data_IF_002703690073
#
_entry.id   IF_002703690073
#
_cell.length_a   1.000
_cell.length_b   1.000
_cell.length_c   1.000
_cell.angle_alpha   90.00
_cell.angle_beta   90.00
_cell.angle_gamma   90.00
#
_symmetry.space_group_name_H-M   'P 1'
#
loop_
_entity.id
_entity.type
_entity.pdbx_description
1 polymer ?
#
# COMPACT_ATOMS: atom_id res chain seq x y z
N UNK A 1 -5.88 -47.05 56.47
CA UNK A 1 -7.13 -46.73 55.77
C UNK A 1 -6.81 -48.14 54.88
N UNK A 2 -7.87 -48.75 54.57
CA UNK A 2 -8.21 -49.94 53.66
C UNK A 2 -8.68 -49.56 52.54
N UNK A 3 -8.18 -49.75 50.78
CA UNK A 3 -8.47 -49.60 50.27
C UNK A 3 -9.76 -50.38 49.60
N UNK A 4 -10.80 -50.84 49.20
CA UNK A 4 -11.48 -51.48 49.13
C UNK A 4 -11.23 -52.74 47.57
N UNK A 5 -10.58 -53.18 47.26
CA UNK A 5 -10.76 -54.07 45.80
C UNK A 5 -11.39 -53.97 45.02
N UNK A 6 -11.76 -53.68 43.91
CA UNK A 6 -12.83 -53.39 43.26
C UNK A 6 -13.77 -54.58 42.48
N UNK A 7 -12.84 -55.34 42.86
CA UNK A 7 -13.49 -57.04 43.43
C UNK A 7 -14.65 -56.95 43.93
N UNK A 8 -14.78 -56.52 44.86
CA UNK A 8 -15.68 -57.05 46.17
C UNK A 8 -17.09 -55.74 46.14
N UNK A 9 -16.68 -54.68 44.98
CA UNK A 9 -18.13 -54.05 44.87
C UNK A 9 -19.32 -54.43 43.90
N UNK A 10 -18.48 -55.84 42.81
CA UNK A 10 -19.14 -56.37 42.31
C UNK A 10 -20.46 -57.51 42.85
N UNK A 11 -20.02 -58.00 44.24
CA UNK A 11 -20.76 -59.26 44.84
C UNK A 11 -21.42 -59.18 45.73
N UNK A 12 -22.70 -58.62 45.77
CA UNK A 12 -23.98 -58.68 46.31
C UNK A 12 -25.01 -58.62 45.47
N UNK A 13 -25.82 -59.77 45.80
CA UNK A 13 -27.33 -59.67 45.23
C UNK A 13 -27.31 -59.93 43.69
N UNK A 14 -27.71 -61.59 43.44
CA UNK A 14 -28.57 -62.37 42.14
C UNK A 14 -29.31 -61.35 41.78
N UNK A 15 -29.22 -60.34 40.69
CA UNK A 15 -30.24 -59.90 40.20
C UNK A 15 -30.83 -60.81 39.19
N UNK A 16 -32.25 -61.09 39.65
CA UNK A 16 -32.57 -61.86 38.43
C UNK A 16 -33.16 -61.15 36.99
N UNK A 17 -32.02 -60.97 36.11
CA UNK A 17 -32.32 -60.54 34.95
C UNK A 17 -32.82 -61.11 34.10
N UNK A 18 -33.54 -60.64 33.09
CA UNK A 18 -33.65 -61.30 32.03
C UNK A 18 -32.86 -61.77 31.25
N UNK A 19 -32.62 -62.44 30.58
CA UNK A 19 -31.53 -63.15 29.48
C UNK A 19 -31.03 -62.00 28.49
N UNK A 20 -32.36 -61.46 27.89
CA UNK A 20 -32.51 -60.35 27.35
C UNK A 20 -32.09 -59.28 27.48
N UNK A 21 -31.83 -58.89 28.36
CA UNK A 21 -30.95 -58.10 29.16
C UNK A 21 -29.56 -57.85 29.42
N UNK A 22 -29.19 -59.15 29.76
CA UNK A 22 -27.82 -59.13 29.88
C UNK A 22 -27.30 -59.24 28.40
N UNK A 23 -28.02 -59.74 27.27
CA UNK A 23 -27.36 -59.49 25.88
C UNK A 23 -27.62 -58.32 25.13
N UNK A 24 -28.72 -57.54 25.44
CA UNK A 24 -29.26 -56.38 24.58
C UNK A 24 -28.17 -55.57 24.96
N UNK A 25 -27.95 -55.12 26.58
CA UNK A 25 -27.18 -53.73 26.97
C UNK A 25 -26.20 -53.64 26.48
N UNK A 26 -25.30 -54.60 26.70
CA UNK A 26 -23.61 -54.88 26.26
C UNK A 26 -23.77 -54.15 24.63
N UNK A 27 -24.38 -55.02 23.99
CA UNK A 27 -24.33 -54.41 22.85
C UNK A 27 -24.56 -53.04 22.24
N UNK A 28 -25.62 -52.54 22.79
CA UNK A 28 -26.45 -51.29 22.85
C UNK A 28 -25.26 -50.49 23.69
N UNK A 29 -24.82 -50.75 24.45
CA UNK A 29 -23.54 -49.67 24.77
C UNK A 29 -22.54 -49.39 23.99
N UNK A 30 -21.98 -50.78 23.55
CA UNK A 30 -20.94 -50.89 22.68
C UNK A 30 -21.20 -49.87 21.49
N UNK A 31 -22.76 -49.40 20.91
CA UNK A 31 -23.05 -48.77 19.54
C UNK A 31 -23.26 -48.19 19.85
N UNK A 32 -23.64 -47.31 21.01
CA UNK A 32 -23.50 -46.03 21.59
C UNK A 32 -22.20 -45.26 21.68
N UNK A 33 -20.75 -46.28 22.02
CA UNK A 33 -20.04 -45.97 22.58
C UNK A 33 -18.61 -45.75 21.34
N UNK A 34 -19.30 -46.30 20.17
CA UNK A 34 -18.54 -46.43 18.80
C UNK A 34 -18.98 -45.49 18.26
N UNK A 35 -20.72 -45.36 18.33
CA UNK A 35 -21.25 -43.90 17.42
C UNK A 35 -20.72 -42.51 17.94
N UNK A 36 -20.40 -43.18 19.27
CA UNK A 36 -20.27 -41.33 19.99
C UNK A 36 -18.82 -41.01 20.20
N UNK A 37 -18.04 -42.07 19.56
CA UNK A 37 -16.85 -41.86 19.65
C UNK A 37 -16.25 -41.29 18.02
N UNK A 38 -17.21 -41.76 17.09
CA UNK A 38 -17.03 -41.28 15.67
C UNK A 38 -17.39 -40.06 15.68
N UNK A 39 -18.42 -39.73 16.10
CA UNK A 39 -19.37 -38.76 15.95
C UNK A 39 -18.53 -37.51 16.46
N UNK A 40 -17.80 -37.66 17.79
CA UNK A 40 -16.93 -36.80 18.43
C UNK A 40 -15.73 -36.56 17.33
N UNK A 41 -15.10 -37.37 16.93
CA UNK A 41 -13.72 -37.30 16.21
C UNK A 41 -14.48 -37.09 14.74
N UNK A 42 -15.32 -37.34 14.52
CA UNK A 42 -15.99 -36.52 13.32
C UNK A 42 -16.13 -34.84 13.19
N UNK A 43 -16.73 -34.41 14.77
CA UNK A 43 -17.20 -32.90 14.77
C UNK A 43 -15.70 -32.01 15.21
N UNK A 44 -14.84 -32.61 15.79
CA UNK A 44 -13.58 -32.78 15.93
C UNK A 44 -12.89 -31.95 14.51
N UNK A 45 -12.59 -33.35 13.86
CA UNK A 45 -11.85 -33.36 12.70
C UNK A 45 -12.73 -32.30 11.61
N UNK A 46 -13.85 -31.88 11.50
CA UNK A 46 -14.54 -31.29 10.95
C UNK A 46 -14.36 -29.67 11.28
N UNK A 47 -14.42 -29.20 12.41
CA UNK A 47 -14.24 -27.98 12.93
C UNK A 47 -12.23 -27.80 12.95
N UNK A 48 -11.16 -28.77 12.37
CA UNK A 48 -10.13 -28.14 12.03
C UNK A 48 -10.35 -28.21 10.64
N UNK A 49 -10.85 -29.05 9.74
CA UNK A 49 -10.78 -28.75 8.41
C UNK A 49 -11.25 -27.21 7.87
N UNK A 50 -12.77 -27.30 8.85
CA UNK A 50 -13.18 -25.55 8.69
C UNK A 50 -11.99 -24.40 8.67
N UNK A 51 -11.22 -24.76 10.29
CA UNK A 51 -9.98 -23.53 10.78
C UNK A 51 -9.13 -23.65 9.68
N UNK A 52 -8.26 -24.64 9.40
CA UNK A 52 -7.52 -24.59 8.47
C UNK A 52 -7.86 -24.46 6.85
N UNK A 53 -8.99 -24.45 6.49
CA UNK A 53 -9.47 -23.61 5.11
C UNK A 53 -9.89 -22.03 5.22
N UNK A 54 -10.27 -21.58 6.56
CA UNK A 54 -10.64 -19.92 6.75
C UNK A 54 -9.08 -19.67 6.76
N UNK A 55 -8.02 -20.21 7.30
CA UNK A 55 -6.77 -19.90 7.48
C UNK A 55 -5.65 -19.97 6.42
N UNK A 56 -6.12 -20.54 5.23
CA UNK A 56 -5.85 -21.17 4.34
C UNK A 56 -5.93 -20.09 3.21
N UNK A 57 -7.63 -19.25 3.14
CA UNK A 57 -8.19 -18.10 2.64
C UNK A 57 -7.36 -16.80 2.87
N UNK A 58 -7.51 -16.52 4.31
CA UNK A 58 -6.98 -15.36 4.42
C UNK A 58 -5.82 -14.76 4.26
N UNK A 59 -5.08 -16.29 4.84
CA UNK A 59 -3.52 -15.96 4.14
C UNK A 59 -3.15 -15.64 2.55
N UNK A 60 -3.91 -16.81 1.87
CA UNK A 60 -4.22 -16.20 0.26
C UNK A 60 -4.87 -14.74 -0.15
N UNK A 61 -5.73 -14.55 0.63
CA UNK A 61 -6.13 -13.27 0.18
C UNK A 61 -5.46 -11.77 0.76
N UNK A 62 -4.46 -11.99 1.99
CA UNK A 62 -3.32 -11.41 2.63
C UNK A 62 -2.62 -11.06 1.62
N UNK A 63 -1.77 -12.30 1.18
CA UNK A 63 -0.71 -12.14 -0.37
C UNK A 63 -0.89 -11.40 -1.44
N UNK A 64 -2.61 -11.80 -1.58
CA UNK A 64 -2.86 -10.93 -2.97
C UNK A 64 -3.20 -9.36 -2.44
N UNK A 65 -3.26 -9.23 -1.68
CA UNK A 65 -3.48 -7.52 -1.07
C UNK A 65 -1.95 -7.01 -0.94
N UNK A 66 -1.20 -7.90 -0.66
CA UNK A 66 0.52 -7.38 -0.56
C UNK A 66 0.90 -7.34 -1.67
N UNK A 67 0.56 -8.33 -2.67
CA UNK A 67 1.21 -8.18 -4.08
C UNK A 67 0.51 -6.78 -4.87
N UNK A 68 -0.69 -6.67 -4.94
CA UNK A 68 -1.61 -5.67 -5.46
C UNK A 68 -0.66 -4.21 -4.89
N UNK A 69 -0.54 -4.52 -4.01
CA UNK A 69 0.09 -3.07 -3.26
C UNK A 69 1.48 -3.16 -3.67
N UNK A 70 2.22 -3.77 -3.89
CA UNK A 70 3.53 -3.59 -4.38
C UNK A 70 3.40 -3.44 -5.66
N UNK A 71 3.02 -4.03 -6.21
CA UNK A 71 2.76 -3.54 -7.58
C UNK A 71 2.06 -1.90 -8.16
N UNK A 72 1.20 -1.60 -7.02
CA UNK A 72 0.97 0.14 -7.09
C UNK A 72 1.75 0.62 -6.61
N UNK A 73 2.70 0.41 -5.67
CA UNK A 73 3.92 1.28 -5.39
C UNK A 73 4.36 1.28 -6.02
N UNK A 74 5.21 0.54 -7.22
CA UNK A 74 6.29 0.21 -7.95
C UNK A 74 6.20 0.93 -8.76
N UNK A 75 5.19 1.37 -9.40
CA UNK A 75 4.87 2.39 -10.26
C UNK A 75 5.52 3.54 -10.21
N UNK A 76 5.11 4.21 -9.19
CA UNK A 76 6.12 5.47 -8.60
C UNK A 76 7.70 5.47 -8.85
N UNK A 77 8.14 4.15 -8.17
CA UNK A 77 9.30 4.21 -8.16
C UNK A 77 9.88 4.23 -9.69
N UNK A 78 9.42 3.51 -10.55
CA UNK A 78 9.65 3.28 -11.61
C UNK A 78 9.86 4.68 -12.53
N UNK A 79 8.57 5.32 -12.48
CA UNK A 79 9.04 6.92 -12.94
C UNK A 79 9.55 7.59 -12.57
N UNK A 80 10.23 7.70 -10.84
CA UNK A 80 11.33 8.29 -10.29
C UNK A 80 12.45 8.17 -11.05
N UNK A 81 12.97 6.60 -10.69
CA UNK A 81 13.74 5.89 -11.84
C UNK A 81 14.36 6.51 -13.23
N UNK A 82 13.05 6.71 -13.91
CA UNK A 82 12.88 7.42 -15.14
C UNK A 82 13.19 8.44 -15.43
N UNK A 83 13.13 9.23 -14.67
CA UNK A 83 13.12 10.78 -14.64
C UNK A 83 14.43 11.16 -13.82
N UNK A 84 14.84 10.24 -13.13
CA UNK A 84 15.91 10.87 -12.31
C UNK A 84 17.55 10.33 -13.27
N UNK A 85 17.02 8.96 -14.87
CA UNK A 85 18.07 8.50 -15.13
C UNK A 85 18.21 9.46 -16.56
N UNK A 86 17.04 10.15 -17.18
CA UNK A 86 16.85 11.09 -17.90
C UNK A 86 17.39 12.50 -17.69
N UNK A 87 17.16 12.87 -15.88
CA UNK A 87 18.08 14.22 -15.69
C UNK A 87 19.54 14.21 -15.56
N UNK A 88 20.25 12.91 -14.91
CA UNK A 88 21.10 12.40 -15.17
C UNK A 88 22.26 12.39 -16.40
N UNK A 89 21.42 11.72 -17.21
CA UNK A 89 21.34 12.19 -19.13
C UNK A 89 21.53 13.15 -19.50
N UNK A 90 21.24 14.17 -19.10
CA UNK A 90 20.83 15.68 -19.61
C UNK A 90 19.92 15.61 -20.82
N UNK A 91 19.08 14.33 -20.36
CA UNK A 91 17.64 14.64 -21.67
C UNK A 91 16.47 15.05 -21.35
N UNK A 92 16.07 15.43 -19.42
CA UNK A 92 15.68 16.16 -19.04
C UNK A 92 16.14 17.09 -18.48
N UNK A 93 16.21 18.44 -19.18
CA UNK A 93 16.70 19.86 -17.79
C UNK A 93 15.54 20.62 -17.20
N UNK A 94 15.95 20.46 -15.61
CA UNK A 94 14.84 21.03 -15.09
C UNK A 94 14.97 22.60 -15.19
N UNK A 95 15.66 23.16 -15.41
CA UNK A 95 15.46 24.44 -16.12
C UNK A 95 14.69 24.67 -17.07
N UNK A 96 14.14 23.77 -17.76
CA UNK A 96 12.99 23.94 -19.13
C UNK A 96 11.60 23.22 -18.20
N UNK A 97 10.73 23.86 -17.96
CA UNK A 97 10.03 23.57 -17.39
C UNK A 97 9.12 23.07 -18.28
N UNK A 98 9.07 23.34 -19.41
CA UNK A 98 7.42 23.40 -20.50
C UNK A 98 8.34 21.79 -20.88
N UNK A 99 9.25 21.35 -20.99
CA UNK A 99 9.68 20.20 -21.54
C UNK A 99 9.57 19.28 -20.62
N UNK A 100 9.59 19.36 -19.21
CA UNK A 100 9.43 18.47 -17.87
C UNK A 100 7.84 18.44 -18.00
N UNK A 101 7.27 19.10 -18.32
CA UNK A 101 5.85 19.32 -18.04
C UNK A 101 4.90 18.26 -19.26
N UNK A 102 5.66 18.30 -20.76
CA UNK A 102 4.97 17.93 -21.63
C UNK A 102 5.64 15.95 -21.27
N UNK A 103 7.24 15.85 -20.42
CA UNK A 103 7.23 14.55 -20.32
C UNK A 103 6.16 13.48 -19.18
N UNK A 104 6.14 14.69 -18.61
CA UNK A 104 4.76 14.33 -17.16
C UNK A 104 3.76 13.86 -18.00
N UNK A 105 3.27 14.72 -18.75
CA UNK A 105 2.26 14.46 -20.00
C UNK A 105 2.15 12.85 -20.35
N UNK A 106 3.10 12.86 -21.28
CA UNK A 106 3.35 11.33 -21.77
C UNK A 106 3.69 10.42 -20.56
N UNK A 107 4.05 10.63 -19.59
CA UNK A 107 4.04 9.85 -18.43
C UNK A 107 2.99 9.12 -18.14
N UNK A 108 1.68 10.11 -17.75
CA UNK A 108 0.53 9.88 -17.14
C UNK A 108 -0.66 8.86 -17.52
N UNK A 109 -0.05 8.17 -18.61
CA UNK A 109 -1.25 7.21 -19.25
C UNK A 109 -0.04 5.99 -19.54
N UNK A 110 1.11 6.24 -19.42
CA UNK A 110 2.03 4.58 -19.29
C UNK A 110 1.25 3.02 -18.38
N UNK A 111 0.93 3.91 -17.60
CA UNK A 111 0.50 3.09 -16.37
C UNK A 111 -1.05 2.75 -15.91
N UNK A 112 -1.51 2.61 -16.79
CA UNK A 112 -3.60 2.44 -16.36
C UNK A 112 -3.91 1.95 -15.44
N UNK A 113 -3.02 1.13 -14.75
CA UNK A 113 -3.18 0.32 -13.73
C UNK A 113 -3.24 1.01 -12.26
N UNK A 114 -2.69 2.12 -12.20
CA UNK A 114 -2.50 3.30 -11.34
C UNK A 114 -2.46 4.43 -11.50
N UNK A 115 -3.72 5.01 -10.96
CA UNK A 115 -4.10 6.75 -10.61
C UNK A 115 -3.09 7.23 -9.94
N UNK A 116 -2.05 7.89 -10.67
CA UNK A 116 -0.75 8.87 -10.50
C UNK A 116 -1.25 10.24 -10.37
N UNK A 117 -2.00 10.92 -9.10
CA UNK A 117 -2.34 11.96 -9.21
C UNK A 117 -2.02 13.03 -9.47
N UNK A 118 -0.46 13.07 -9.12
CA UNK A 118 1.01 14.33 -9.60
C UNK A 118 1.99 13.15 -9.97
N UNK A 119 2.86 14.30 -10.96
CA UNK A 119 4.11 14.62 -11.16
C UNK A 119 4.76 15.91 -11.42
N UNK A 120 5.83 16.23 -10.46
CA UNK A 120 6.26 17.15 -10.04
C UNK A 120 7.54 17.11 -10.16
N UNK A 121 7.70 18.60 -9.85
CA UNK A 121 9.38 19.04 -9.55
C UNK A 121 9.48 20.09 -8.64
N UNK A 122 9.93 20.44 -7.57
CA UNK A 122 10.39 21.41 -6.70
C UNK A 122 12.04 22.03 -6.73
N UNK A 123 12.37 23.26 -6.87
CA UNK A 123 13.83 23.28 -6.16
C UNK A 123 14.51 23.77 -5.38
N UNK A 124 15.68 23.71 -5.38
CA UNK A 124 16.36 24.80 -3.83
C UNK A 124 15.99 25.85 -3.79
N UNK A 125 16.07 26.85 -4.90
CA UNK A 125 15.79 28.04 -5.26
C UNK A 125 14.00 28.56 -4.85
N UNK A 126 13.44 27.49 -4.76
CA UNK A 126 11.83 27.32 -4.44
C UNK A 126 10.86 27.88 -5.39
N UNK A 127 11.23 27.31 -7.55
CA UNK A 127 10.40 26.92 -8.84
C UNK A 127 9.74 25.67 -7.97
N UNK A 128 8.19 25.47 -8.54
CA UNK A 128 7.92 24.96 -8.59
C UNK A 128 7.10 24.44 -9.96
N UNK A 129 7.37 23.38 -10.36
CA UNK A 129 6.53 22.63 -11.88
C UNK A 129 5.67 21.63 -12.20
N UNK A 130 4.61 21.07 -11.90
CA UNK A 130 4.20 19.91 -12.67
C UNK A 130 2.80 19.51 -13.04
N UNK A 131 2.63 18.31 -13.03
CA UNK A 131 1.39 17.69 -13.86
C UNK A 131 0.21 17.40 -12.30
N UNK A 132 -0.76 17.92 -12.31
CA UNK A 132 -1.46 17.06 -11.71
C UNK A 132 -3.54 16.80 -11.57
N UNK A 133 -3.71 16.04 -11.29
CA UNK A 133 -5.02 15.54 -11.49
C UNK A 133 -6.14 16.50 -10.23
N UNK A 134 -7.16 17.29 -11.05
CA UNK A 134 -8.13 17.66 -9.77
C UNK A 134 -9.09 16.97 -9.87
N UNK A 135 -10.00 18.03 -8.63
CA UNK A 135 -11.30 17.15 -8.06
C UNK A 135 -12.48 16.60 -9.60
N UNK A 136 -12.46 17.79 -10.38
CA UNK A 136 -13.05 18.04 -11.55
C UNK A 136 -12.62 16.87 -12.69
N UNK A 137 -11.69 16.17 -12.39
CA UNK A 137 -10.79 14.99 -12.98
C UNK A 137 -10.13 15.88 -14.48
N UNK A 138 -9.59 17.13 -14.42
CA UNK A 138 -9.05 17.87 -15.37
C UNK A 138 -7.53 17.49 -14.69
N UNK A 139 -6.39 17.75 -15.78
CA UNK A 139 -5.24 17.77 -15.44
C UNK A 139 -4.86 18.75 -16.00
N UNK A 140 -3.96 19.09 -15.15
CA UNK A 140 -3.63 20.66 -15.28
C UNK A 140 -1.53 21.09 -14.60
N UNK A 141 -1.29 22.64 -15.31
CA UNK A 141 -0.24 21.94 -14.96
C UNK A 141 0.07 23.48 -13.59
N UNK A 142 0.54 23.29 -13.13
CA UNK A 142 0.88 24.09 -11.90
C UNK A 142 2.70 24.51 -12.23
N UNK A 143 2.68 25.65 -11.80
CA UNK A 143 3.69 27.03 -11.96
C UNK A 143 4.00 27.52 -10.39
N UNK A 144 5.45 27.46 -9.59
CA UNK A 144 5.22 28.79 -9.02
C UNK A 144 6.86 28.98 -9.22
N UNK A 145 7.35 30.30 -9.58
CA UNK A 145 8.78 30.50 -9.90
C UNK A 145 8.57 31.85 -9.40
N UNK A 146 9.76 33.25 -9.85
CA UNK A 146 9.84 34.26 -9.78
C UNK A 146 8.69 35.04 -10.09
N UNK A 147 8.82 35.11 -12.12
CA UNK A 147 7.59 35.70 -12.81
C UNK A 147 6.27 35.33 -12.46
N UNK A 148 5.96 34.09 -11.31
CA UNK A 148 4.44 34.10 -10.90
C UNK A 148 4.36 35.13 -9.70
N UNK A 149 5.95 35.66 -9.21
CA UNK A 149 5.81 36.15 -7.52
C UNK A 149 5.55 35.41 -6.92
N UNK A 150 6.30 33.91 -6.93
CA UNK A 150 5.57 33.01 -5.92
C UNK A 150 4.64 32.24 -5.48
N UNK A 151 3.43 32.93 -6.54
CA UNK A 151 1.89 32.22 -6.61
C UNK A 151 2.18 31.21 -7.25
N UNK A 152 0.93 30.19 -6.67
CA UNK A 152 0.62 29.11 -7.30
C UNK A 152 -0.56 28.99 -8.46
N UNK A 153 0.38 29.18 -9.48
CA UNK A 153 -0.55 29.45 -10.84
C UNK A 153 -0.80 28.15 -11.43
N UNK A 154 -2.23 27.96 -11.28
CA UNK A 154 -2.61 26.75 -12.47
C UNK A 154 -2.76 27.32 -13.72
N UNK A 155 -2.56 25.94 -14.50
CA UNK A 155 -3.06 26.04 -16.23
C UNK A 155 -3.57 24.98 -16.88
N UNK A 156 -4.19 25.47 -17.74
CA UNK A 156 -4.91 24.06 -18.90
C UNK A 156 -3.80 24.00 -19.41
N UNK A 157 -3.94 22.47 -19.78
CA UNK A 157 -2.98 21.99 -21.65
C UNK A 157 -3.40 21.46 -22.51
N UNK A 158 -2.57 21.63 -22.82
CA UNK A 158 -2.80 20.89 -24.72
C UNK A 158 -2.82 19.26 -24.61
N UNK A 159 -3.37 18.86 -25.82
CA UNK A 159 -2.48 17.37 -25.89
C UNK A 159 -1.27 16.70 -26.14
N UNK A 160 -0.92 17.63 -25.97
CA UNK A 160 0.89 17.48 -26.10
C UNK A 160 1.66 17.68 -24.71
N UNK A 161 0.68 18.29 -23.82
CA UNK A 161 1.36 18.76 -22.50
C UNK A 161 1.34 20.01 -22.33
N UNK A 162 1.37 20.96 -23.21
CA UNK A 162 1.69 22.29 -23.11
C UNK A 162 0.80 23.27 -22.55
N UNK A 163 1.36 23.56 -21.53
CA UNK A 163 0.79 25.06 -21.04
C UNK A 163 -0.08 26.15 -22.01
N UNK A 164 -1.43 26.14 -21.97
CA UNK A 164 -2.28 27.11 -22.83
C UNK A 164 -2.41 28.14 -21.61
N UNK A 165 -4.42 27.70 -21.47
CA UNK A 165 -4.52 29.08 -20.79
C UNK A 165 -4.23 29.22 -18.95
N UNK A 166 -4.32 30.68 -18.57
CA UNK A 166 -4.79 30.68 -17.10
C UNK A 166 -5.53 30.54 -16.60
N UNK A 167 -5.60 29.70 -15.44
CA UNK A 167 -6.90 29.16 -15.19
C UNK A 167 -7.62 29.55 -13.72
N UNK A 168 -6.07 29.92 -13.06
CA UNK A 168 -5.88 30.16 -11.42
C UNK A 168 -5.18 30.37 -10.89
N UNK A 169 -5.23 31.64 -10.21
CA UNK A 169 -3.87 32.20 -9.03
C UNK A 169 -3.94 31.79 -7.56
N UNK A 170 -3.46 31.03 -7.27
CA UNK A 170 -3.60 30.65 -5.82
C UNK A 170 -2.49 31.59 -4.49
N UNK A 171 -2.77 31.17 -3.38
CA UNK A 171 -1.46 31.72 -2.74
C UNK A 171 -0.23 31.62 -3.11
N UNK A 172 0.69 31.88 -2.23
CA UNK A 172 2.24 31.71 -1.77
C UNK A 172 2.49 30.53 -1.77
N UNK A 173 3.23 29.68 -2.42
CA UNK A 173 3.77 28.13 -2.38
C UNK A 173 5.22 28.13 -2.16
N UNK A 174 5.64 27.48 -1.32
CA UNK A 174 6.96 27.09 -1.32
C UNK A 174 7.23 25.30 -0.89
N UNK A 175 7.84 24.87 -2.02
CA UNK A 175 8.05 23.61 -2.03
C UNK A 175 9.21 22.79 -1.10
N UNK A 176 9.76 23.86 -0.25
CA UNK A 176 10.74 23.43 0.21
C UNK A 176 10.15 23.35 1.98
N UNK A 177 9.34 24.23 1.91
CA UNK A 177 8.70 23.46 3.52
C UNK A 177 7.77 22.21 3.22
N UNK A 178 7.50 21.67 2.48
CA UNK A 178 6.30 20.68 2.32
C UNK A 178 7.05 19.39 2.51
N UNK A 179 6.22 18.34 4.05
CA UNK A 179 6.57 17.08 4.21
C UNK A 179 7.58 16.11 2.75
N UNK A 180 7.06 16.32 1.67
CA UNK A 180 7.80 15.24 0.07
C UNK A 180 9.09 16.04 0.40
N UNK A 181 9.48 17.16 0.42
CA UNK A 181 10.54 17.67 0.29
C UNK A 181 11.49 17.51 1.23
N UNK A 182 11.10 18.33 2.61
CA UNK A 182 12.26 17.79 3.65
C UNK A 182 12.21 16.62 4.00
N UNK A 183 11.16 15.56 3.80
CA UNK A 183 11.85 14.35 4.09
C UNK A 183 12.81 13.64 2.86
N UNK A 184 12.90 14.03 1.41
CA UNK A 184 13.72 13.31 0.64
C UNK A 184 15.08 14.25 0.78
N UNK A 185 14.93 15.29 0.96
CA UNK A 185 16.36 15.98 1.04
C UNK A 185 17.20 15.47 2.46
N UNK A 186 16.12 14.89 3.41
CA UNK A 186 16.90 14.61 4.79
C UNK A 186 17.04 13.11 4.75
N UNK A 187 16.67 12.08 3.81
CA UNK A 187 17.15 11.07 3.52
C UNK A 187 18.09 10.96 2.55
N UNK A 188 18.30 12.17 1.64
CA UNK A 188 19.62 12.10 0.68
C UNK A 188 19.18 10.91 -0.41
N UNK A 189 17.78 10.05 -0.44
CA UNK A 189 17.40 9.05 -0.94
C UNK A 189 16.08 9.10 -1.68
N UNK A 190 15.43 8.41 -2.87
CA UNK A 190 14.24 8.20 -2.79
C UNK A 190 13.20 7.37 -1.89
N UNK A 191 12.38 7.68 -1.32
CA UNK A 191 11.92 8.26 -0.01
C UNK A 191 10.38 8.50 -0.18
N UNK A 192 9.29 8.14 0.57
CA UNK A 192 7.77 8.43 0.98
C UNK A 192 7.99 9.23 1.90
N UNK A 193 7.53 10.37 1.80
CA UNK A 193 6.44 11.15 2.69
C UNK A 193 5.92 10.70 3.55
N UNK A 194 5.75 11.29 4.98
CA UNK A 194 4.17 11.08 5.75
C UNK A 194 3.35 11.25 4.76
N UNK A 195 1.80 11.27 5.34
CA UNK A 195 0.78 11.32 4.52
C UNK A 195 0.72 12.81 5.39
N UNK A 196 0.25 14.31 4.07
CA UNK A 196 -0.15 15.14 4.48
C UNK A 196 -1.33 15.76 3.42
N UNK A 197 -2.02 17.03 3.68
CA UNK A 197 -2.75 17.67 3.07
C UNK A 197 -2.01 18.49 1.70
N UNK A 198 -2.59 18.13 0.20
CA UNK A 198 -2.46 18.98 -0.78
C UNK A 198 -2.46 20.24 -0.64
N UNK A 199 -2.29 21.44 -1.43
CA UNK A 199 -1.78 22.71 -1.38
C UNK A 199 -2.76 23.11 -1.69
N UNK A 200 -3.07 22.55 -2.63
CA UNK A 200 -4.41 23.29 -3.68
C UNK A 200 -5.72 22.83 -3.46
N UNK A 201 -5.88 21.85 -3.19
CA UNK A 201 -7.51 21.06 -2.77
C UNK A 201 -7.20 20.61 -1.24
N UNK A 202 -8.14 20.52 -0.84
CA UNK A 202 -7.89 19.56 0.57
C UNK A 202 -7.92 18.13 0.72
N UNK A 203 -6.91 17.55 -0.23
CA UNK A 203 -7.00 15.99 -0.26
C UNK A 203 -5.53 15.45 0.42
N UNK A 204 -5.87 14.08 1.21
CA UNK A 204 -4.81 13.69 1.35
C UNK A 204 -3.30 13.12 0.37
N UNK A 205 -2.68 13.55 0.75
CA UNK A 205 -1.25 13.01 -0.37
C UNK A 205 -0.66 11.93 0.61
N UNK A 206 0.31 11.01 -0.29
CA UNK A 206 1.92 10.87 0.24
C UNK A 206 2.28 10.94 -1.05
N UNK A 207 3.91 11.27 -1.12
CA UNK A 207 4.70 11.35 -2.52
C UNK A 207 5.88 10.20 -2.15
N UNK A 208 6.28 9.92 -2.86
CA UNK A 208 7.76 9.30 -3.36
C UNK A 208 8.26 10.43 -4.00
N UNK A 209 9.48 10.83 -2.93
CA UNK A 209 9.92 11.89 -3.61
C UNK A 209 11.84 11.16 -3.76
N UNK A 210 12.27 11.84 -4.93
CA UNK A 210 13.84 11.49 -5.34
C UNK A 210 14.48 12.84 -5.42
N UNK A 211 15.82 12.87 -3.44
CA UNK A 211 15.91 14.39 -4.06
C UNK A 211 17.16 14.16 -5.36
N UNK A 212 17.45 15.56 -5.67
CA UNK A 212 18.00 15.00 -7.49
C UNK A 212 19.38 16.33 -6.50
N UNK A 213 20.50 15.90 -7.06
CA UNK A 213 21.85 16.62 -6.66
C UNK A 213 22.71 16.94 -8.50
N UNK A 214 23.20 18.18 -8.31
CA UNK A 214 24.25 18.51 -8.96
C UNK A 214 25.10 17.44 -8.86
N UNK A 215 25.06 16.53 -9.82
CA UNK A 215 26.64 15.79 -9.76
C UNK A 215 28.20 16.56 -9.81
N UNK A 216 28.76 16.39 -9.01
CA UNK A 216 30.12 17.19 -9.16
C UNK A 216 31.50 16.17 -9.13
N UNK A 217 32.34 15.76 -10.04
CA UNK A 217 32.98 15.08 -10.26
C UNK A 217 34.06 13.80 -9.20
N UNK A 218 34.01 15.26 -7.95
CA UNK A 218 34.70 14.38 -7.19
C UNK A 218 34.29 14.90 -5.95
N UNK A 219 33.46 14.18 -5.21
CA UNK A 219 32.79 14.93 -3.56
C UNK A 219 32.54 13.73 -2.61
N UNK A 220 33.68 13.90 -1.69
CA UNK A 220 33.04 13.26 -0.42
C UNK A 220 32.00 13.08 0.33
N UNK A 221 31.39 14.22 0.18
CA UNK A 221 30.10 14.89 0.88
C UNK A 221 28.65 15.39 -0.11
N UNK A 222 27.92 15.27 0.55
CA UNK A 222 26.46 14.98 -0.19
C UNK A 222 26.27 16.25 -0.94
N UNK A 223 26.42 16.23 -2.41
CA UNK A 223 25.87 17.82 -2.94
C UNK A 223 25.00 18.24 -2.80
N UNK A 224 24.84 19.76 -2.98
CA UNK A 224 23.91 20.42 -2.75
C UNK A 224 22.15 19.97 -3.43
N UNK A 225 21.62 20.32 -3.05
CA UNK A 225 20.43 19.99 -3.55
C UNK A 225 19.88 20.99 -4.63
N UNK A 226 19.01 20.25 -6.12
CA UNK A 226 18.70 21.18 -7.22
C UNK A 226 17.56 21.14 -6.72
#
# INVERSE_FOLDING_TARGET
MRVKSLKEILRKTPLKLPLRTVIIVPFVLQILGAVGMVGYLSFKNGEQAVNDLANQLMRETSDRIGQKLNNYLAVPRTIDRINGNAIALNQLNLQEPNNLNRNFWQQRFLFDEVNISAIYFGSAEGDFTGLGLQSDNTWQISRVNRTTNYKFHSYATDNWGNRTKLLNVGKHYDPRIRPWYQKAVKAGKSVWSDIYLDFKEPRLKITLAQPIYKSTPNQTSPPAPL
#
